data_IF_328641431512
#
_entry.id   IF_328641431512
#
_cell.length_a   1.000
_cell.length_b   1.000
_cell.length_c   1.000
_cell.angle_alpha   90.00
_cell.angle_beta   90.00
_cell.angle_gamma   90.00
#
_symmetry.space_group_name_H-M   'P 1'
#
loop_
_entity.id
_entity.type
_entity.pdbx_description
1 polymer ?
#
# COMPACT_ATOMS: atom_id res chain seq x y z
N UNK A 1 0.33 15.38 -2.88
CA UNK A 1 0.46 14.70 -2.44
C UNK A 1 1.97 13.89 -1.55
N UNK A 2 2.34 14.64 -0.40
CA UNK A 2 3.37 13.37 0.12
C UNK A 2 3.85 12.39 -0.45
N UNK A 3 4.81 12.11 -0.44
CA UNK A 3 5.52 10.96 -1.05
C UNK A 3 5.20 9.66 -0.43
N UNK A 4 5.37 10.26 0.92
CA UNK A 4 4.70 8.90 2.04
C UNK A 4 3.50 8.26 1.78
N UNK A 5 2.56 9.18 1.67
CA UNK A 5 0.66 8.53 1.49
C UNK A 5 0.89 8.17 0.15
N UNK A 6 1.59 8.94 -1.10
CA UNK A 6 1.71 7.75 -2.36
C UNK A 6 2.10 5.94 -1.90
N UNK A 7 3.09 6.21 -1.12
CA UNK A 7 4.01 4.79 -0.62
C UNK A 7 2.58 3.76 -0.44
N UNK A 8 2.59 4.30 0.81
CA UNK A 8 0.91 3.63 1.71
C UNK A 8 0.47 3.29 1.03
N UNK A 9 -0.74 3.88 -0.49
CA UNK A 9 -1.22 3.36 -1.12
C UNK A 9 -1.37 2.30 -1.96
N UNK A 10 0.36 2.53 -2.44
CA UNK A 10 0.72 1.33 -3.47
C UNK A 10 1.06 -0.14 -2.24
N UNK A 11 1.51 -0.06 -1.22
CA UNK A 11 1.72 -0.55 -0.20
C UNK A 11 0.56 -1.78 0.31
N UNK A 12 -1.05 -0.70 0.34
CA UNK A 12 -1.82 -1.37 0.73
C UNK A 12 -2.19 -2.39 0.66
N UNK A 13 -2.49 -2.98 -0.65
CA UNK A 13 -2.78 -4.57 -1.16
C UNK A 13 -1.65 -5.67 -0.68
N UNK A 14 -0.79 -5.00 -0.04
CA UNK A 14 0.33 -6.01 0.33
C UNK A 14 1.00 -6.18 1.25
N UNK A 15 -0.10 -5.25 2.29
CA UNK A 15 0.31 -4.67 4.16
C UNK A 15 -0.27 -6.46 4.43
N UNK A 16 -1.70 -6.70 3.85
CA UNK A 16 -2.08 -8.33 4.78
C UNK A 16 -0.47 -9.14 4.41
N UNK A 17 -0.24 -9.55 3.22
CA UNK A 17 0.53 -10.92 2.91
C UNK A 17 2.08 -10.48 4.03
N UNK A 18 2.49 -9.02 3.83
CA UNK A 18 3.56 -8.65 4.44
C UNK A 18 3.14 -8.72 6.21
N UNK A 19 2.36 -8.71 6.72
CA UNK A 19 2.15 -8.96 7.99
C UNK A 19 2.22 -10.39 8.48
N UNK A 20 1.27 -11.13 7.64
CA UNK A 20 0.87 -12.81 7.82
C UNK A 20 2.54 -13.49 7.74
N UNK A 21 3.76 -12.78 7.05
CA UNK A 21 4.93 -13.43 6.76
C UNK A 21 5.69 -12.56 8.01
N UNK A 22 5.47 -12.07 8.67
CA UNK A 22 5.86 -11.63 9.66
C UNK A 22 5.60 -12.31 11.17
N UNK A 23 4.15 -12.75 10.73
CA UNK A 23 3.55 -13.30 12.07
C UNK A 23 3.66 -15.25 11.84
N UNK A 24 4.43 -15.52 10.46
CA UNK A 24 4.84 -17.12 10.46
C UNK A 24 6.35 -16.82 10.87
N UNK A 25 7.15 -15.96 10.21
CA UNK A 25 8.85 -15.95 10.51
C UNK A 25 8.30 -15.79 12.01
N UNK A 26 7.63 -15.45 13.15
CA UNK A 26 7.65 -14.63 14.34
C UNK A 26 7.92 -16.34 14.68
N UNK A 27 6.84 -17.40 14.56
CA UNK A 27 6.44 -18.55 14.87
C UNK A 27 7.19 -19.39 14.53
N UNK A 28 7.97 -19.43 13.90
CA UNK A 28 9.13 -20.32 13.14
C UNK A 28 10.42 -19.96 13.99
N UNK A 29 10.87 -18.52 14.07
CA UNK A 29 11.96 -18.71 15.30
C UNK A 29 11.15 -18.79 16.66
N UNK A 30 10.30 -18.82 17.03
CA UNK A 30 9.76 -19.18 18.51
C UNK A 30 10.17 -20.59 18.50
N UNK A 31 9.87 -21.59 17.77
CA UNK A 31 9.72 -22.67 17.91
C UNK A 31 11.16 -23.12 17.81
N UNK A 32 12.07 -22.76 16.48
CA UNK A 32 13.34 -23.14 16.32
C UNK A 32 14.19 -22.65 16.93
N UNK A 33 13.82 -21.70 18.62
CA UNK A 33 14.48 -21.27 19.44
C UNK A 33 15.74 -22.23 19.99
N UNK A 34 15.19 -23.67 20.53
CA UNK A 34 16.09 -24.28 21.22
C UNK A 34 17.64 -24.66 20.75
N UNK A 35 17.59 -24.41 19.11
CA UNK A 35 19.05 -25.47 18.29
C UNK A 35 19.45 -23.34 17.98
N UNK A 36 18.70 -22.19 18.40
CA UNK A 36 19.20 -21.10 17.81
C UNK A 36 20.70 -20.77 18.16
N UNK A 37 21.93 -20.10 17.79
CA UNK A 37 22.73 -19.86 17.84
C UNK A 37 23.07 -18.52 18.43
N UNK A 38 21.78 -17.96 18.79
CA UNK A 38 21.68 -16.65 19.42
C UNK A 38 21.35 -16.82 21.16
N UNK A 39 22.12 -15.84 21.68
CA UNK A 39 21.81 -16.32 23.15
C UNK A 39 20.18 -15.57 23.26
N UNK A 40 19.44 -16.22 24.55
CA UNK A 40 18.38 -15.99 24.91
C UNK A 40 17.68 -14.62 24.55
N UNK A 41 18.32 -13.69 25.24
CA UNK A 41 18.51 -12.00 25.22
C UNK A 41 18.00 -11.44 23.69
N UNK A 42 19.25 -11.97 22.77
CA UNK A 42 19.32 -11.10 21.67
C UNK A 42 18.34 -12.26 20.74
N UNK A 43 17.77 -13.20 20.83
CA UNK A 43 16.15 -14.19 20.60
C UNK A 43 15.34 -13.17 20.86
N UNK A 44 15.14 -12.64 22.20
CA UNK A 44 14.28 -11.95 22.75
C UNK A 44 13.74 -10.80 21.89
N UNK A 45 14.77 -9.86 21.63
CA UNK A 45 14.78 -8.52 21.41
C UNK A 45 14.61 -8.61 19.78
N UNK A 46 15.48 -9.80 19.23
CA UNK A 46 14.92 -9.93 17.49
C UNK A 46 13.54 -10.17 17.47
N UNK A 47 12.51 -11.04 18.45
CA UNK A 47 11.01 -11.05 18.32
C UNK A 47 10.60 -10.17 18.69
N UNK A 48 10.66 -9.46 19.51
CA UNK A 48 10.49 -8.36 20.00
C UNK A 48 10.18 -7.17 19.14
N UNK A 49 11.15 -7.10 18.43
CA UNK A 49 11.22 -6.13 17.29
C UNK A 49 10.52 -6.59 15.96
N UNK A 50 10.52 -7.69 15.51
CA UNK A 50 9.36 -8.31 14.33
C UNK A 50 7.94 -8.07 15.27
N UNK A 51 7.14 -8.64 16.62
CA UNK A 51 6.22 -7.99 16.93
C UNK A 51 5.86 -6.48 16.42
N UNK A 52 6.85 -5.40 16.77
CA UNK A 52 6.95 -4.44 16.80
C UNK A 52 6.13 -4.24 15.57
N UNK A 53 7.22 -4.45 14.18
CA UNK A 53 6.85 -4.27 13.03
C UNK A 53 5.19 -4.73 12.60
N UNK A 54 5.20 -6.00 12.77
CA UNK A 54 3.49 -6.30 12.38
C UNK A 54 2.81 -5.90 13.16
N UNK A 55 2.71 -5.72 14.47
CA UNK A 55 1.86 -4.46 14.94
C UNK A 55 1.71 -3.30 14.18
N UNK A 56 2.09 -2.28 14.00
CA UNK A 56 2.65 -0.96 13.06
C UNK A 56 1.96 -1.51 11.59
N UNK A 57 2.34 -2.65 11.15
CA UNK A 57 1.56 -3.23 9.40
C UNK A 57 -0.13 -3.51 10.12
N UNK A 58 -0.12 -4.25 11.01
CA UNK A 58 -1.75 -4.17 10.90
C UNK A 58 -2.34 -3.14 11.58
N UNK A 59 -1.88 -2.15 12.50
CA UNK A 59 -2.27 -0.86 12.80
C UNK A 59 -2.44 -0.31 11.39
N UNK A 60 -1.92 0.31 10.25
CA UNK A 60 -1.26 0.57 9.37
C UNK A 60 -2.69 0.03 8.44
N UNK A 61 -2.80 -1.28 8.40
CA UNK A 61 -3.74 -1.60 7.88
C UNK A 61 -5.18 -0.61 7.49
N UNK A 62 -5.30 -1.38 9.36
CA UNK A 62 -6.50 -0.90 9.98
C UNK A 62 -7.63 0.62 9.30
N UNK A 63 -6.23 1.05 9.61
CA UNK A 63 -5.93 2.45 9.72
C UNK A 63 -6.84 2.96 8.65
N UNK A 64 -5.82 2.41 7.11
CA UNK A 64 -5.96 2.93 5.92
C UNK A 64 -7.73 1.90 5.48
N UNK A 65 -7.99 1.30 5.92
CA UNK A 65 -9.69 0.34 5.54
C UNK A 65 -10.45 1.18 6.42
N UNK A 66 -10.54 1.83 7.09
CA UNK A 66 -11.04 3.04 8.27
C UNK A 66 -11.24 4.44 7.17
N UNK A 67 -10.15 4.69 6.75
CA UNK A 67 -10.47 5.60 5.65
C UNK A 67 -10.66 5.63 4.55
N UNK A 68 -10.37 4.36 3.63
CA UNK A 68 -11.34 3.88 2.79
C UNK A 68 -12.51 4.05 3.01
N UNK A 69 -13.35 3.27 4.05
CA UNK A 69 -14.34 3.46 4.08
C UNK A 69 -15.19 4.47 4.57
N UNK A 70 -15.09 6.11 4.81
CA UNK A 70 -15.14 6.94 4.42
C UNK A 70 -15.55 7.91 3.09
N UNK A 71 -14.68 7.06 2.19
CA UNK A 71 -14.76 7.72 1.10
C UNK A 71 -16.04 6.79 0.12
N UNK A 72 -16.26 8.00 -0.94
CA UNK A 72 -17.77 7.61 -1.61
C UNK A 72 -17.55 6.41 -2.61
N UNK A 73 -18.08 5.98 -3.05
CA UNK A 73 -17.92 4.21 -3.96
C UNK A 73 -17.08 5.09 -5.03
N UNK A 74 -17.68 5.97 -5.99
CA UNK A 74 -16.48 6.26 -6.89
C UNK A 74 -15.36 7.11 -6.32
N UNK A 75 -15.41 7.13 -5.36
CA UNK A 75 -13.77 7.76 -4.97
C UNK A 75 -13.09 6.27 -4.87
N UNK A 76 -13.74 5.20 -3.78
CA UNK A 76 -12.71 4.18 -3.87
C UNK A 76 -12.46 3.56 -4.83
N UNK A 77 -13.22 3.17 -6.23
CA UNK A 77 -13.09 2.74 -7.31
C UNK A 77 -12.31 3.72 -8.30
N UNK A 78 -11.58 5.13 -7.92
CA UNK A 78 -10.92 5.55 -8.50
C UNK A 78 -9.26 5.02 -7.84
N UNK A 79 -9.53 4.80 -6.70
CA UNK A 79 -8.20 4.34 -6.00
C UNK A 79 -7.82 2.95 -5.89
N UNK A 80 -8.81 1.81 -6.70
CA UNK A 80 -8.39 0.35 -6.97
C UNK A 80 -8.04 0.81 -8.07
N UNK A 81 -8.50 1.51 -9.60
CA UNK A 81 -8.03 1.37 -10.39
C UNK A 81 -6.47 1.79 -10.44
N UNK A 82 -6.67 3.25 -9.79
CA UNK A 82 -5.02 3.71 -9.46
C UNK A 82 -4.00 3.03 -8.99
N UNK A 83 -4.47 2.01 -7.58
CA UNK A 83 -3.19 1.75 -6.77
C UNK A 83 -3.52 0.63 -6.37
N UNK A 84 -4.46 -0.56 -6.52
CA UNK A 84 -4.90 -1.80 -6.32
C UNK A 84 -5.14 -2.52 -7.52
N UNK A 85 -6.26 -2.08 -8.62
CA UNK A 85 -5.59 -2.58 -9.71
C UNK A 85 -5.36 -2.97 -10.05
N UNK A 86 -5.12 -4.12 -11.90
CA UNK A 86 -4.36 -4.29 -12.59
C UNK A 86 -4.32 -3.17 -13.92
N UNK A 87 -3.27 -2.94 -14.33
CA UNK A 87 -2.71 -1.79 -15.58
C UNK A 87 -4.22 -1.79 -16.79
N UNK A 88 -4.63 -3.14 -17.10
CA UNK A 88 -5.44 -3.25 -17.45
C UNK A 88 -6.79 -2.74 -17.00
N UNK A 89 -7.68 -2.98 -15.68
CA UNK A 89 -8.84 -2.17 -15.27
C UNK A 89 -8.48 -0.90 -15.65
N UNK A 90 -7.44 0.30 -15.80
CA UNK A 90 -7.30 1.78 -16.25
C UNK A 90 -7.72 1.91 -17.36
N UNK A 91 -7.15 1.25 -18.36
CA UNK A 91 -7.16 1.12 -19.94
C UNK A 91 -8.55 0.74 -20.00
N UNK A 92 -9.43 -0.33 -19.55
CA UNK A 92 -10.79 -0.74 -19.73
C UNK A 92 -12.08 0.48 -19.31
N UNK A 93 -11.67 1.01 -17.96
CA UNK A 93 -12.17 2.33 -17.57
C UNK A 93 -12.10 3.21 -18.90
N UNK A 94 -11.02 4.03 -18.96
CA UNK A 94 -10.84 5.44 -19.75
C UNK A 94 -11.38 4.86 -21.18
N UNK A 95 -11.56 3.58 -21.87
CA UNK A 95 -12.48 2.81 -23.11
C UNK A 95 -13.95 3.26 -22.27
N UNK A 96 -14.24 3.15 -21.42
CA UNK A 96 -15.80 3.16 -21.21
C UNK A 96 -15.85 4.21 -21.20
N UNK A 97 -15.37 5.18 -20.48
CA UNK A 97 -15.22 6.70 -20.19
C UNK A 97 -15.88 6.99 -21.86
N UNK A 98 -14.30 6.95 -22.60
CA UNK A 98 -14.85 7.34 -23.88
C UNK A 98 -15.96 7.19 -24.59
N UNK A 99 -16.13 5.48 -24.62
CA UNK A 99 -17.28 5.56 -25.07
C UNK A 99 -18.73 6.02 -25.08
N UNK A 100 -18.97 6.35 -23.54
CA UNK A 100 -19.95 6.93 -23.25
C UNK A 100 -19.98 8.62 -23.79
N UNK A 101 -18.68 8.83 -23.81
CA UNK A 101 -18.83 10.68 -24.00
C UNK A 101 -19.24 10.23 -25.87
N UNK A 102 -18.68 9.46 -26.43
CA UNK A 102 -19.42 9.31 -27.81
C UNK A 102 -20.99 9.46 -27.99
N UNK A 103 -21.54 8.84 -27.24
CA UNK A 103 -22.97 8.73 -27.38
C UNK A 103 -23.49 9.59 -26.53
N UNK A 104 -23.32 10.85 -26.32
CA UNK A 104 -23.36 11.71 -26.54
C UNK A 104 -23.59 11.89 -24.19
N UNK A 105 -23.27 10.87 -23.20
CA UNK A 105 -23.13 10.56 -21.98
C UNK A 105 -22.29 11.45 -21.52
N UNK A 106 -21.98 11.27 -20.62
CA UNK A 106 -21.42 12.14 -19.14
C UNK A 106 -19.93 11.94 -19.29
N UNK A 107 -19.23 11.32 -20.01
CA UNK A 107 -18.06 10.43 -19.92
C UNK A 107 -17.07 11.45 -19.58
N UNK A 108 -16.50 10.77 -18.40
CA UNK A 108 -14.40 11.46 -17.97
C UNK A 108 -13.47 11.44 -19.16
N UNK A 109 -12.98 12.95 -19.33
CA UNK A 109 -12.26 13.04 -20.20
C UNK A 109 -10.82 12.28 -19.42
N UNK A 110 -9.91 11.84 -20.15
CA UNK A 110 -8.52 11.17 -19.84
C UNK A 110 -7.91 12.20 -18.39
N UNK A 111 -7.61 13.67 -18.99
CA UNK A 111 -7.14 15.12 -18.54
C UNK A 111 -8.40 14.87 -16.89
N UNK A 112 -9.89 15.16 -17.05
CA UNK A 112 -11.02 15.21 -15.72
C UNK A 112 -10.05 13.82 -15.03
N UNK A 113 -10.18 12.47 -15.54
CA UNK A 113 -9.61 11.10 -14.61
C UNK A 113 -8.72 11.69 -14.14
N UNK A 114 -7.07 12.26 -14.57
CA UNK A 114 -6.31 13.03 -13.59
C UNK A 114 -6.37 13.65 -12.77
N UNK A 115 -7.01 14.55 -12.93
CA UNK A 115 -7.70 15.65 -11.89
C UNK A 115 -8.41 15.20 -10.80
N UNK A 116 -9.39 14.18 -10.69
CA UNK A 116 -10.05 14.18 -9.93
C UNK A 116 -8.84 13.32 -9.05
N UNK A 117 -7.91 12.28 -9.86
CA UNK A 117 -6.83 11.18 -8.99
C UNK A 117 -6.31 12.14 -8.10
N UNK A 118 -6.00 13.19 -8.58
CA UNK A 118 -5.11 14.21 -7.74
C UNK A 118 -5.42 14.80 -6.54
N UNK A 119 -6.57 15.31 -6.74
CA UNK A 119 -7.77 15.76 -5.77
C UNK A 119 -8.11 14.36 -4.50
N UNK A 120 -8.41 13.62 -5.25
CA UNK A 120 -8.64 12.33 -4.24
C UNK A 120 -7.42 12.07 -3.44
N UNK A 121 -6.06 11.61 -4.08
CA UNK A 121 -4.77 11.87 -3.68
C UNK A 121 -4.85 12.45 -2.64
N UNK A 122 -4.77 13.85 -2.70
CA UNK A 122 -4.65 14.92 -1.67
C UNK A 122 -5.22 15.35 -0.35
N UNK A 123 -6.76 14.43 -1.11
CA UNK A 123 -7.66 14.31 0.16
C UNK A 123 -7.31 13.15 0.92
N UNK A 124 -6.97 11.94 0.72
CA UNK A 124 -6.35 10.90 1.19
C UNK A 124 -4.93 11.07 1.71
N UNK A 125 -4.46 12.30 1.29
CA UNK A 125 -3.02 12.28 2.45
C UNK A 125 -4.13 12.98 3.45
N UNK A 126 -4.44 13.99 3.23
CA UNK A 126 -4.90 15.04 4.50
C UNK A 126 -5.52 13.95 5.69
N UNK A 127 -6.56 12.88 5.16
CA UNK A 127 -7.14 11.86 6.04
C UNK A 127 -6.41 11.07 6.79
N UNK A 128 -4.77 10.72 6.22
CA UNK A 128 -3.89 9.96 6.58
C UNK A 128 -3.28 10.92 7.38
N UNK A 129 -2.90 12.00 7.39
CA UNK A 129 -2.29 12.74 8.43
C UNK A 129 -3.33 13.33 9.58
N UNK A 130 -4.82 13.24 9.38
CA UNK A 130 -5.34 13.00 10.34
C UNK A 130 -5.66 12.04 11.25
N UNK A 131 -5.43 11.31 11.07
CA UNK A 131 -5.64 9.56 11.51
C UNK A 131 -4.00 9.68 12.22
N UNK A 132 -3.17 10.53 12.02
CA UNK A 132 -1.59 10.32 12.41
C UNK A 132 -0.60 9.87 12.04
N UNK A 133 -1.18 9.29 10.77
CA UNK A 133 0.32 8.74 10.05
C UNK A 133 0.62 9.79 8.74
N UNK A 134 2.07 10.16 9.87
CA UNK A 134 2.47 11.76 9.74
C UNK A 134 3.93 11.08 8.82
N UNK A 135 4.82 11.85 7.97
CA UNK A 135 5.68 11.66 7.44
C UNK A 135 7.00 10.74 8.57
N UNK A 136 6.73 11.51 9.77
CA UNK A 136 7.77 11.51 11.15
C UNK A 136 7.38 9.87 11.31
N UNK A 137 5.96 9.81 11.46
CA UNK A 137 5.41 8.09 11.86
C UNK A 137 5.42 7.33 10.66
N UNK A 138 5.73 7.45 9.31
CA UNK A 138 6.35 6.82 8.60
C UNK A 138 7.85 6.97 8.19
N UNK A 139 8.26 7.34 8.53
CA UNK A 139 9.93 7.37 8.78
C UNK A 139 10.56 6.72 9.98
N UNK A 140 9.84 6.57 11.17
CA UNK A 140 10.60 5.96 11.70
C UNK A 140 9.85 4.50 12.20
N UNK A 141 8.51 4.20 11.50
CA UNK A 141 8.13 2.75 11.63
C UNK A 141 8.11 2.00 9.97
N UNK A 142 8.20 2.97 8.91
CA UNK A 142 8.06 1.85 8.03
C UNK A 142 8.97 1.94 6.99
N UNK A 143 9.51 2.65 6.69
CA UNK A 143 10.71 3.66 5.72
C UNK A 143 11.49 2.50 5.30
N UNK A 144 12.29 1.52 6.46
CA UNK A 144 13.43 0.76 6.47
C UNK A 144 12.72 -0.64 6.70
N UNK A 145 11.33 -0.76 6.52
CA UNK A 145 10.90 -2.09 5.99
C UNK A 145 10.87 -2.40 4.42
N UNK A 146 11.11 -3.43 4.04
CA UNK A 146 11.95 -3.85 2.35
C UNK A 146 10.54 -3.25 1.69
N UNK A 147 9.47 -3.36 1.96
CA UNK A 147 8.55 -3.42 1.55
C UNK A 147 8.22 -2.06 0.67
N UNK A 148 8.33 -1.00 1.69
CA UNK A 148 8.08 0.41 1.46
C UNK A 148 9.69 1.08 0.63
N UNK A 149 10.64 0.64 1.47
CA UNK A 149 11.61 0.84 0.46
C UNK A 149 11.86 0.52 -1.18
N UNK A 150 11.32 -0.92 -1.20
CA UNK A 150 11.12 -0.84 -3.04
C UNK A 150 10.09 0.57 -3.64
N UNK A 151 9.18 0.25 -3.00
CA UNK A 151 7.96 1.18 -3.18
C UNK A 151 7.47 2.38 -3.29
N UNK A 152 9.06 2.77 -2.02
CA UNK A 152 9.34 4.08 -2.50
C UNK A 152 10.21 4.28 -3.80
N UNK A 153 11.58 3.81 -3.93
CA UNK A 153 12.46 3.89 -5.43
C UNK A 153 11.35 4.09 -6.67
N UNK A 154 9.92 3.21 -6.87
CA UNK A 154 9.03 3.31 -7.55
C UNK A 154 8.82 4.83 -7.99
N UNK A 155 7.87 4.91 -6.47
CA UNK A 155 7.25 6.62 -6.45
C UNK A 155 8.64 7.73 -7.16
N UNK A 156 9.62 7.64 -6.39
CA UNK A 156 10.52 8.05 -6.45
C UNK A 156 11.08 8.42 -8.58
N UNK A 157 11.04 7.51 -8.54
CA UNK A 157 11.75 7.60 -10.02
C UNK A 157 10.68 8.11 -11.29
N UNK A 158 9.52 8.72 -10.90
CA UNK A 158 8.02 8.79 -11.28
C UNK A 158 8.14 7.63 -12.46
N UNK A 159 8.07 6.36 -12.07
CA UNK A 159 7.46 5.22 -12.41
C UNK A 159 6.41 4.84 -11.37
N UNK A 160 5.60 6.00 -11.19
CA UNK A 160 4.26 6.03 -10.62
C UNK A 160 3.39 5.08 -11.39
N UNK A 161 3.69 4.10 -12.72
CA UNK A 161 2.77 3.30 -13.13
C UNK A 161 2.76 2.34 -11.83
N UNK A 162 1.06 2.07 -12.00
CA UNK A 162 0.66 0.80 -11.32
C UNK A 162 1.71 -0.79 -11.42
N UNK A 163 2.22 -0.80 -10.18
CA UNK A 163 3.18 -2.05 -9.91
C UNK A 163 2.40 -2.98 -10.63
N UNK A 164 3.20 -3.64 -11.49
CA UNK A 164 2.51 -4.89 -12.46
C UNK A 164 2.48 -6.32 -11.67
N UNK A 165 1.41 -7.20 -12.19
CA UNK A 165 1.33 -8.47 -11.21
C UNK A 165 2.74 -9.27 -11.36
N UNK A 166 3.92 -8.54 -12.27
CA UNK A 166 4.86 -9.43 -12.15
C UNK A 166 5.99 -8.59 -11.29
N UNK A 167 6.00 -7.33 -10.96
CA UNK A 167 6.73 -6.34 -9.87
C UNK A 167 5.82 -6.73 -8.38
N UNK A 168 4.47 -7.40 -8.28
CA UNK A 168 4.20 -7.48 -7.22
C UNK A 168 4.98 -9.19 -6.98
N UNK A 169 4.80 -9.98 -7.75
CA UNK A 169 5.77 -11.20 -7.36
C UNK A 169 7.16 -10.85 -7.08
N UNK A 170 8.04 -10.16 -7.98
CA UNK A 170 9.59 -9.80 -7.31
C UNK A 170 9.25 -8.76 -6.25
N UNK A 171 8.00 -8.29 -5.58
CA UNK A 171 7.93 -7.57 -3.91
C UNK A 171 7.50 -9.05 -2.92
N UNK A 172 7.77 -10.23 -3.28
CA UNK A 172 6.76 -11.08 -2.95
C UNK A 172 5.43 -11.58 -2.27
N UNK A 173 4.57 -10.91 -3.22
CA UNK A 173 3.21 -10.90 -2.83
C UNK A 173 2.37 -11.70 -3.59
N UNK A 174 2.83 -12.61 -4.30
CA UNK A 174 2.56 -13.78 -5.17
C UNK A 174 2.94 -14.98 -4.30
N UNK A 175 2.95 -15.05 -2.63
CA UNK A 175 2.93 -16.88 -2.40
C UNK A 175 1.61 -17.15 -2.36
N UNK A 176 1.41 -18.63 -3.15
CA UNK A 176 0.38 -19.33 -2.80
C UNK A 176 -0.28 -19.50 -1.71
#
# INVERSE_FOLDING_TARGET
MENYAKVILYAYPLLKTVGDDYAEHIRNKAVLSYNSPLTTERLAEYLTQEIVCKNALEWLKTTVESLMDRLTEEERTLLDIRYFGKTKKLRDFLKRQAEKRKSGGTGCSERMYFRRQQRLADKFGAMLFYAGVTQKVYDEQFAELDIFRKIHRFVEAGKAKKISADERRLLGADGD
#
